data_IF_983113096561
#
_entry.id   IF_983113096561
#
_cell.length_a   1.000
_cell.length_b   1.000
_cell.length_c   1.000
_cell.angle_alpha   90.00
_cell.angle_beta   90.00
_cell.angle_gamma   90.00
#
_symmetry.space_group_name_H-M   'P 1'
#
loop_
_entity.id
_entity.type
_entity.pdbx_description
1 polymer ?
#
# COMPACT_ATOMS: atom_id res chain seq x y z
N UNK A 1 -12.58 25.97 13.78
CA UNK A 1 -12.58 25.14 12.33
C UNK A 1 -12.54 23.72 12.85
N UNK A 2 -13.69 23.04 12.24
CA UNK A 2 -12.86 21.37 12.18
C UNK A 2 -11.96 21.10 11.43
N UNK A 3 -11.17 20.04 11.99
CA UNK A 3 -10.03 19.64 11.32
C UNK A 3 -10.49 18.99 9.61
N UNK A 4 -11.50 18.12 9.35
CA UNK A 4 -12.00 17.50 8.13
C UNK A 4 -13.12 18.42 7.76
N UNK A 5 -13.49 18.02 7.29
CA UNK A 5 -14.64 18.60 6.59
C UNK A 5 -16.13 16.84 6.75
N UNK A 6 -17.10 17.94 7.23
CA UNK A 6 -18.06 16.58 7.24
C UNK A 6 -18.16 15.23 6.37
N UNK A 7 -17.87 15.76 4.68
CA UNK A 7 -17.52 14.89 4.00
C UNK A 7 -16.47 13.77 4.10
N UNK A 8 -15.75 13.98 4.77
CA UNK A 8 -13.93 13.31 4.73
C UNK A 8 -14.63 12.14 5.94
N UNK A 9 -15.32 12.68 6.98
CA UNK A 9 -15.25 11.99 8.55
C UNK A 9 -16.56 10.66 7.71
N UNK A 10 -17.44 11.56 6.87
CA UNK A 10 -18.13 10.40 6.47
C UNK A 10 -17.40 9.10 5.60
N UNK A 11 -16.59 9.75 4.83
CA UNK A 11 -15.62 8.61 3.70
C UNK A 11 -14.85 7.81 4.76
N UNK A 12 -14.34 8.26 5.92
CA UNK A 12 -13.61 7.46 6.93
C UNK A 12 -14.60 6.01 7.51
N UNK A 13 -15.99 6.82 7.90
CA UNK A 13 -16.40 5.84 8.95
C UNK A 13 -17.60 4.63 7.90
N UNK A 14 -17.50 5.16 6.46
CA UNK A 14 -18.08 4.07 5.19
C UNK A 14 -16.19 3.14 5.36
N UNK A 15 -15.19 3.84 5.13
CA UNK A 15 -14.12 2.75 4.56
C UNK A 15 -13.76 1.98 6.04
N UNK A 16 -14.11 2.42 7.30
CA UNK A 16 -13.67 1.69 8.50
C UNK A 16 -15.03 0.84 8.57
N UNK A 17 -16.14 1.09 8.37
CA UNK A 17 -17.57 -0.05 8.29
C UNK A 17 -17.31 -1.31 7.32
N UNK A 18 -16.80 -0.52 6.21
CA UNK A 18 -16.21 -2.02 5.04
C UNK A 18 -15.08 -3.01 5.88
N UNK A 19 -13.53 -2.21 6.39
CA UNK A 19 -12.55 -2.82 7.11
C UNK A 19 -13.28 -3.88 7.71
N UNK A 20 -14.61 -3.40 9.21
CA UNK A 20 -15.09 -4.23 9.77
C UNK A 20 -15.71 -5.42 9.79
N UNK A 21 -16.51 -5.64 8.47
CA UNK A 21 -17.31 -6.19 7.44
C UNK A 21 -16.02 -7.54 6.75
N UNK A 22 -14.55 -6.91 6.58
CA UNK A 22 -13.60 -7.91 5.53
C UNK A 22 -13.81 -7.65 4.28
N UNK A 23 -14.77 -6.29 4.17
CA UNK A 23 -15.07 -6.26 2.20
C UNK A 23 -13.97 -5.37 1.58
N UNK A 24 -13.56 -4.16 2.81
CA UNK A 24 -12.43 -3.37 2.08
C UNK A 24 -11.29 -3.63 1.27
N UNK A 25 -10.96 -3.85 0.32
CA UNK A 25 -9.56 -3.83 -0.43
C UNK A 25 -8.56 -2.71 -0.69
N UNK A 26 -7.61 -2.99 -0.66
CA UNK A 26 -6.39 -1.81 -1.12
C UNK A 26 -6.12 -1.79 -2.90
N UNK A 27 -5.76 -0.86 -3.20
CA UNK A 27 -5.39 -0.31 -4.57
C UNK A 27 -5.48 -1.45 -5.53
N UNK A 28 -3.82 -1.13 -6.12
CA UNK A 28 -3.37 -1.76 -6.74
C UNK A 28 -2.53 -3.56 -6.53
N UNK A 29 -2.87 -3.52 -5.28
CA UNK A 29 -2.58 -4.71 -4.95
C UNK A 29 -4.27 -6.25 -4.35
N UNK A 30 -5.03 -5.62 -4.48
CA UNK A 30 -6.39 -5.76 -3.92
C UNK A 30 -6.45 -6.88 -2.67
N UNK A 31 -5.34 -6.60 -2.04
CA UNK A 31 -5.11 -7.16 -0.85
C UNK A 31 -6.24 -6.71 0.40
N UNK A 32 -7.20 -7.76 1.15
CA UNK A 32 -7.95 -7.20 2.03
C UNK A 32 -7.40 -6.36 3.13
N UNK A 33 -8.25 -5.50 3.89
CA UNK A 33 -7.45 -4.40 4.23
C UNK A 33 -7.64 -5.08 5.94
N UNK A 34 -6.16 -5.28 6.60
CA UNK A 34 -6.60 -5.84 7.77
C UNK A 34 -6.56 -4.51 9.17
N UNK A 35 -5.71 -3.79 8.66
CA UNK A 35 -6.00 -2.52 10.33
C UNK A 35 -6.94 -1.53 10.02
N UNK A 36 -7.49 -1.23 11.10
CA UNK A 36 -8.11 0.49 10.92
C UNK A 36 -7.75 1.43 10.86
N UNK A 37 -5.94 1.70 10.62
CA UNK A 37 -5.52 2.62 10.40
C UNK A 37 -5.48 2.92 8.95
N UNK A 38 -5.26 1.51 8.12
CA UNK A 38 -4.87 1.49 6.80
C UNK A 38 -6.59 1.94 6.13
N UNK A 39 -7.74 1.34 7.05
CA UNK A 39 -8.91 1.99 6.49
C UNK A 39 -9.03 3.27 6.85
N UNK A 40 -8.42 3.81 7.59
CA UNK A 40 -8.69 5.42 7.86
C UNK A 40 -7.67 6.42 6.76
N UNK A 41 -6.90 5.34 6.64
CA UNK A 41 -5.69 6.23 5.51
C UNK A 41 -6.55 6.02 4.00
N UNK A 42 -7.09 4.83 3.74
CA UNK A 42 -8.13 4.82 2.51
C UNK A 42 -9.27 6.21 2.37
N UNK A 43 -10.27 6.05 3.66
CA UNK A 43 -10.84 7.17 3.61
C UNK A 43 -10.90 8.25 3.60
N UNK A 44 -9.50 9.04 3.85
CA UNK A 44 -8.82 9.85 4.01
C UNK A 44 -8.01 10.40 2.32
N UNK A 45 -7.89 9.22 1.22
CA UNK A 45 -6.98 9.06 0.55
C UNK A 45 -7.86 9.99 -0.97
N UNK A 46 -9.37 8.69 -0.12
CA UNK A 46 -10.35 9.30 -1.22
C UNK A 46 -11.07 10.29 -1.21
N UNK A 47 -11.15 11.17 0.36
CA UNK A 47 -11.68 12.47 1.02
C UNK A 47 -11.21 13.36 -0.16
N UNK A 48 -9.29 13.24 -0.35
CA UNK A 48 -8.79 14.00 -0.70
C UNK A 48 -8.83 14.14 -2.44
N UNK A 49 -9.12 12.78 -3.01
CA UNK A 49 -9.16 12.52 -4.60
C UNK A 49 -10.53 13.46 -4.94
N UNK A 50 -11.22 13.41 -3.87
CA UNK A 50 -12.73 14.67 -3.81
C UNK A 50 -12.33 15.92 -3.84
N UNK A 51 -11.02 16.41 -3.29
CA UNK A 51 -11.05 17.84 -3.75
C UNK A 51 -11.33 17.97 -2.42
N UNK A 52 -11.60 17.39 -1.13
CA UNK A 52 -12.67 17.55 0.32
C UNK A 52 -11.38 17.81 1.39
N UNK A 53 -11.84 19.02 1.97
CA UNK A 53 -11.16 19.45 3.87
C UNK A 53 -10.18 18.30 3.93
N UNK A 54 -8.92 17.90 4.09
CA UNK A 54 -8.82 17.03 4.80
C UNK A 54 -7.38 17.80 5.46
N UNK A 55 -6.93 17.37 6.62
CA UNK A 55 -5.76 18.03 6.89
C UNK A 55 -4.30 17.16 6.40
N UNK A 56 -3.28 18.26 5.82
CA UNK A 56 -2.14 18.19 5.42
C UNK A 56 -1.64 16.74 6.66
N UNK A 57 -0.77 16.20 5.99
CA UNK A 57 0.22 15.39 6.74
C UNK A 57 1.37 16.21 7.05
N UNK A 58 1.58 16.13 8.00
CA UNK A 58 2.97 16.79 8.54
C UNK A 58 4.10 16.58 7.70
N UNK A 59 5.03 17.69 7.62
CA UNK A 59 6.28 17.25 6.56
C UNK A 59 6.80 17.13 7.05
N UNK A 60 6.66 15.31 7.27
CA UNK A 60 8.31 14.61 7.63
C UNK A 60 9.40 15.11 6.87
N UNK A 61 10.56 15.09 7.30
CA UNK A 61 11.91 15.94 6.87
C UNK A 61 11.51 14.14 5.51
N UNK A 62 12.19 15.11 4.24
CA UNK A 62 12.09 14.08 3.53
C UNK A 62 13.55 12.92 3.76
N UNK A 63 13.75 12.21 4.81
CA UNK A 63 14.60 11.05 4.76
C UNK A 63 14.41 10.44 3.67
N UNK A 64 15.50 10.51 2.17
CA UNK A 64 15.89 9.31 1.77
C UNK A 64 14.95 8.41 0.92
N UNK A 65 14.75 9.61 -0.40
CA UNK A 65 14.25 8.46 -1.45
C UNK A 65 15.32 7.26 -1.85
N UNK A 66 16.68 7.33 -1.41
CA UNK A 66 17.53 6.70 -1.80
C UNK A 66 17.57 5.03 -1.13
N UNK A 67 17.21 4.68 -0.62
CA UNK A 67 17.28 3.01 -0.13
C UNK A 67 16.68 1.73 -0.99
N UNK A 68 15.47 2.47 -1.63
CA UNK A 68 14.73 1.28 -2.20
C UNK A 68 15.09 0.38 -3.66
N UNK A 69 15.87 1.14 -4.42
CA UNK A 69 16.18 1.12 -6.28
C UNK A 69 17.13 -0.07 -6.16
N UNK A 70 18.36 0.08 -4.83
CA UNK A 70 19.51 -1.27 -4.88
C UNK A 70 18.79 -2.28 -4.52
N UNK A 71 17.96 -3.30 -3.58
CA UNK A 71 17.17 -3.82 -3.75
C UNK A 71 16.28 -4.69 -4.67
N UNK A 72 16.30 -4.35 -6.04
CA UNK A 72 15.98 -4.89 -7.01
C UNK A 72 16.59 -5.57 -8.19
N UNK A 73 17.91 -4.98 -8.08
CA UNK A 73 19.00 -5.46 -8.79
C UNK A 73 19.61 -7.05 -8.24
N UNK A 74 19.48 -6.79 -6.50
CA UNK A 74 20.36 -8.18 -6.25
C UNK A 74 19.81 -9.17 -6.36
N UNK A 75 18.48 -9.53 -6.02
CA UNK A 75 17.85 -10.81 -6.42
C UNK A 75 17.83 -11.06 -7.96
N UNK A 76 18.04 -10.79 -8.68
CA UNK A 76 18.10 -11.22 -10.41
C UNK A 76 19.15 -11.89 -10.73
N UNK A 77 20.08 -12.15 -9.98
CA UNK A 77 21.21 -12.71 -10.25
C UNK A 77 21.91 -13.99 -9.52
N UNK A 78 21.14 -14.25 -8.52
CA UNK A 78 20.75 -15.87 -7.67
C UNK A 78 19.71 -16.52 -8.39
N UNK A 79 18.96 -16.25 -8.67
CA UNK A 79 17.41 -17.07 -9.50
C UNK A 79 17.63 -17.69 -10.46
N UNK A 80 18.55 -17.11 -11.30
CA UNK A 80 18.71 -18.00 -12.81
C UNK A 80 20.52 -18.92 -13.53
N UNK A 81 21.08 -19.18 -12.23
CA UNK A 81 22.24 -20.55 -11.77
C UNK A 81 21.18 -21.69 -11.77
N UNK A 82 19.91 -21.43 -11.08
CA UNK A 82 19.62 -23.32 -10.17
C UNK A 82 18.87 -23.59 -11.46
N UNK A 83 18.03 -22.83 -12.99
CA UNK A 83 17.34 -23.35 -13.70
C UNK A 83 18.26 -24.42 -14.84
N UNK A 84 19.71 -24.05 -15.20
CA UNK A 84 20.86 -24.30 -16.12
C UNK A 84 21.40 -25.66 -15.87
N UNK A 85 21.57 -26.32 -13.87
CA UNK A 85 22.36 -27.56 -13.67
C UNK A 85 21.05 -28.66 -13.30
N UNK A 86 19.71 -28.36 -13.57
CA UNK A 86 19.16 -29.61 -13.39
C UNK A 86 18.60 -30.34 -15.08
N UNK A 87 18.92 -30.32 -15.72
CA UNK A 87 19.04 -30.44 -17.34
C UNK A 87 20.51 -31.18 -17.76
N UNK A 88 21.11 -31.58 -17.01
CA UNK A 88 22.33 -32.02 -17.40
C UNK A 88 22.91 -34.04 -16.90
N UNK A 89 21.70 -33.98 -15.89
CA UNK A 89 22.50 -35.16 -15.37
C UNK A 89 20.74 -36.40 -15.27
N UNK A 90 20.68 -36.45 -16.43
CA UNK A 90 19.43 -37.73 -16.70
C UNK A 90 19.70 -37.64 -18.17
N UNK A 91 20.97 -38.60 -18.23
CA UNK A 91 20.72 -39.41 -19.36
C UNK A 91 21.85 -40.47 -18.51
N UNK A 92 21.38 -41.77 -18.22
CA UNK A 92 21.99 -43.19 -18.12
C UNK A 92 20.97 -43.87 -18.17
#
# INVERSE_FOLDING_TARGET
MAKYSKTAAKKVARAVKKAKAGTLRSGRSKKKVTSRKQAIAIGLSEARAEGKKVPKVPKAPKKAAKKMVKKAAAKKKTAKKTKKMKKASKKS
#
